data_IF_918401904558
#
_entry.id   IF_918401904558
#
_cell.length_a   1.000
_cell.length_b   1.000
_cell.length_c   1.000
_cell.angle_alpha   90.00
_cell.angle_beta   90.00
_cell.angle_gamma   90.00
#
_symmetry.space_group_name_H-M   'P 1'
#
loop_
_entity.id
_entity.type
_entity.pdbx_description
1 polymer ?
#
# COMPACT_ATOMS: atom_id res chain seq x y z
N UNK A 1 -1.95 13.50 8.55
CA UNK A 1 -1.58 12.38 9.96
C UNK A 1 -0.93 13.21 11.29
N UNK A 2 0.32 13.47 10.50
CA UNK A 2 1.30 14.62 11.89
C UNK A 2 0.59 15.67 12.23
N UNK A 3 0.66 16.58 11.78
CA UNK A 3 -0.40 17.46 11.41
C UNK A 3 -1.68 17.72 12.42
N UNK A 4 -2.23 16.78 12.23
CA UNK A 4 -3.71 16.42 12.93
C UNK A 4 -3.21 16.30 14.27
N UNK A 5 -2.17 15.78 14.77
CA UNK A 5 -2.09 15.36 16.36
C UNK A 5 -1.17 16.27 17.16
N UNK A 6 -0.69 17.14 16.50
CA UNK A 6 0.13 18.39 17.46
C UNK A 6 1.42 17.23 17.83
N UNK A 7 1.90 16.43 17.17
CA UNK A 7 2.91 15.59 17.82
C UNK A 7 4.20 15.89 16.53
N UNK A 8 5.41 15.82 17.12
CA UNK A 8 6.41 15.82 15.89
C UNK A 8 6.13 14.59 14.86
N UNK A 9 6.87 14.72 13.57
CA UNK A 9 6.30 13.62 13.05
C UNK A 9 7.75 12.14 13.27
N UNK A 10 8.80 12.70 13.99
CA UNK A 10 9.18 11.03 14.66
C UNK A 10 8.21 11.17 15.60
N UNK A 11 7.65 11.51 16.79
CA UNK A 11 7.18 11.19 17.76
C UNK A 11 5.78 10.31 16.95
N UNK A 12 5.34 10.24 16.40
CA UNK A 12 4.47 9.74 15.30
C UNK A 12 4.92 8.54 14.80
N UNK A 13 5.42 8.10 14.22
CA UNK A 13 6.31 7.20 13.56
C UNK A 13 6.57 6.37 14.45
N UNK A 14 7.35 6.99 15.83
CA UNK A 14 7.30 5.67 17.18
C UNK A 14 6.26 4.93 17.20
N UNK A 15 5.60 5.94 17.42
CA UNK A 15 3.89 5.61 18.27
C UNK A 15 3.25 4.71 17.18
N UNK A 16 3.53 4.71 16.03
CA UNK A 16 2.66 4.18 14.79
C UNK A 16 3.66 2.75 14.39
N UNK A 17 4.58 2.87 15.04
CA UNK A 17 5.33 1.87 14.72
C UNK A 17 5.44 0.75 16.32
N UNK A 18 5.25 1.10 16.88
CA UNK A 18 4.73 0.69 18.36
C UNK A 18 2.86 -0.15 18.55
N UNK A 19 2.50 0.83 17.72
CA UNK A 19 1.03 0.39 17.78
C UNK A 19 0.75 -0.73 16.76
N UNK A 20 1.33 -0.36 15.48
CA UNK A 20 1.20 -1.50 14.12
C UNK A 20 2.40 -2.63 13.81
N UNK A 21 3.33 -2.21 14.45
CA UNK A 21 4.04 -3.27 13.70
C UNK A 21 5.19 -2.86 12.87
N UNK A 22 4.50 -1.61 12.14
CA UNK A 22 5.41 -1.43 10.98
C UNK A 22 5.09 0.19 10.69
N UNK A 23 6.00 0.50 9.71
CA UNK A 23 6.39 2.18 9.57
C UNK A 23 4.83 2.76 9.07
N UNK A 24 4.45 3.65 8.85
CA UNK A 24 3.70 4.48 8.76
C UNK A 24 3.07 4.26 6.88
N UNK A 25 4.51 4.54 6.18
CA UNK A 25 4.60 4.19 4.74
C UNK A 25 4.05 3.02 4.58
N UNK A 26 4.51 2.20 4.90
CA UNK A 26 4.55 0.79 4.45
C UNK A 26 3.05 0.47 4.84
N UNK A 27 2.45 0.49 6.18
CA UNK A 27 0.89 0.25 6.20
C UNK A 27 -0.22 1.08 4.85
N UNK A 28 0.45 2.02 4.94
CA UNK A 28 -0.40 3.18 3.87
C UNK A 28 -0.05 2.13 2.36
N UNK A 29 1.22 2.16 2.00
CA UNK A 29 1.55 1.54 0.94
C UNK A 29 0.77 0.01 1.09
N UNK A 30 0.93 -1.10 2.21
CA UNK A 30 0.22 -2.00 1.99
C UNK A 30 -1.55 -2.00 1.57
N UNK A 31 -1.88 -1.00 2.05
CA UNK A 31 -3.73 -0.67 2.19
C UNK A 31 -3.69 -0.33 1.04
N UNK A 32 -2.82 0.22 0.13
CA UNK A 32 -3.20 0.65 -1.39
C UNK A 32 -2.99 -0.24 -2.09
N UNK A 33 -2.23 -1.04 -1.74
CA UNK A 33 -2.39 -2.58 -2.84
C UNK A 33 -3.78 -3.49 -2.24
N UNK A 34 -4.01 -3.58 -1.36
CA UNK A 34 -5.22 -4.60 -0.81
C UNK A 34 -6.05 -3.84 -1.78
N UNK A 35 -6.22 -2.60 -1.65
CA UNK A 35 -7.59 -1.73 -2.51
C UNK A 35 -7.13 -1.84 -4.10
N UNK A 36 -5.99 -1.87 -4.83
CA UNK A 36 -5.77 -2.34 -6.10
C UNK A 36 -5.96 -3.83 -6.07
N UNK A 37 -5.55 -4.59 -5.67
CA UNK A 37 -6.03 -6.25 -5.56
C UNK A 37 -7.95 -6.29 -5.93
N UNK A 38 -8.45 -5.40 -4.94
CA UNK A 38 -9.40 -5.78 -5.19
C UNK A 38 -10.17 -4.46 -6.39
N UNK A 39 -9.86 -3.57 -6.61
CA UNK A 39 -10.47 -3.39 -8.27
C UNK A 39 -9.89 -3.61 -9.30
N UNK A 40 -8.70 -4.81 -9.43
CA UNK A 40 -8.32 -5.82 -10.66
C UNK A 40 -9.31 -6.74 -10.72
N UNK A 41 -9.81 -7.30 -9.89
CA UNK A 41 -10.55 -8.25 -10.10
C UNK A 41 -12.14 -7.58 -10.74
N UNK A 42 -12.25 -6.56 -10.68
CA UNK A 42 -13.42 -5.66 -12.10
C UNK A 42 -12.65 -5.60 -13.32
N UNK A 43 -13.19 -6.15 -14.13
CA UNK A 43 -12.40 -6.90 -15.50
C UNK A 43 -12.74 -5.66 -16.45
N UNK A 44 -13.12 -4.55 -16.10
CA UNK A 44 -13.45 -3.25 -17.38
C UNK A 44 -12.44 -2.29 -16.84
N UNK A 45 -11.51 -1.76 -16.54
CA UNK A 45 -11.06 -0.99 -15.31
C UNK A 45 -9.94 -0.83 -16.40
N UNK A 46 -9.30 0.49 -16.74
CA UNK A 46 -7.51 0.36 -17.11
C UNK A 46 -6.90 0.83 -15.83
N UNK A 47 -5.91 0.10 -16.11
CA UNK A 47 -4.81 -0.19 -14.80
C UNK A 47 -4.27 1.21 -14.35
N UNK A 48 -4.09 2.01 -15.17
CA UNK A 48 -3.32 3.39 -15.09
C UNK A 48 -4.65 4.25 -14.35
N UNK A 49 -6.07 3.97 -14.56
CA UNK A 49 -6.81 4.37 -13.54
C UNK A 49 -6.92 3.96 -12.06
N UNK A 50 -7.35 2.92 -12.19
CA UNK A 50 -6.89 1.75 -10.73
C UNK A 50 -5.47 2.13 -10.20
N UNK A 51 -4.63 2.55 -10.86
CA UNK A 51 -3.24 3.30 -10.28
C UNK A 51 -3.33 4.45 -10.03
N UNK A 52 -3.98 5.56 -10.34
CA UNK A 52 -4.43 6.62 -9.55
C UNK A 52 -5.48 6.70 -8.61
N UNK A 53 -6.46 5.80 -8.65
CA UNK A 53 -7.44 5.46 -7.59
C UNK A 53 -6.91 5.30 -5.77
N UNK A 54 -6.35 4.47 -6.51
CA UNK A 54 -5.18 3.86 -5.56
C UNK A 54 -4.16 4.49 -4.77
N UNK A 55 -3.79 5.88 -5.28
CA UNK A 55 -3.15 6.72 -4.85
C UNK A 55 -1.61 6.71 -5.36
N UNK A 56 -1.25 5.93 -6.32
CA UNK A 56 -0.09 5.77 -7.07
C UNK A 56 0.25 7.08 -7.92
N UNK A 57 1.54 7.57 -8.00
CA UNK A 57 1.69 8.69 -9.07
C UNK A 57 1.69 8.36 -10.46
N UNK A 58 2.08 6.67 -11.08
CA UNK A 58 1.54 6.52 -11.80
C UNK A 58 1.41 5.07 -11.95
N UNK A 59 1.40 4.11 -12.95
CA UNK A 59 1.58 2.61 -13.62
C UNK A 59 2.68 2.08 -13.47
N UNK A 60 3.51 2.61 -13.79
CA UNK A 60 4.91 1.73 -13.14
C UNK A 60 5.48 1.61 -11.78
N UNK A 61 4.98 2.93 -10.67
CA UNK A 61 4.71 2.36 -9.47
C UNK A 61 3.85 1.43 -9.04
N UNK A 62 2.69 1.52 -9.33
CA UNK A 62 1.24 0.38 -8.97
C UNK A 62 2.10 -0.87 -9.42
N UNK A 63 2.55 -1.23 -10.58
CA UNK A 63 2.99 -2.31 -11.31
C UNK A 63 4.30 -2.81 -10.13
N UNK A 64 5.07 -1.81 -10.02
CA UNK A 64 5.97 -2.68 -9.28
C UNK A 64 5.52 -2.82 -7.90
N UNK A 65 4.60 -2.06 -6.96
CA UNK A 65 4.28 -2.27 -5.52
C UNK A 65 3.28 -3.47 -5.52
N UNK A 66 2.38 -3.98 -6.77
CA UNK A 66 1.82 -5.50 -6.98
C UNK A 66 2.35 -6.17 -6.76
N UNK A 67 3.60 -6.08 -8.00
CA UNK A 67 4.55 -7.22 -8.25
C UNK A 67 5.28 -7.73 -6.98
N UNK A 68 5.99 -6.67 -6.03
CA UNK A 68 6.54 -6.93 -4.87
C UNK A 68 5.58 -7.72 -3.79
N UNK A 69 4.28 -6.71 -4.01
CA UNK A 69 3.39 -7.42 -2.71
C UNK A 69 3.20 -9.18 -3.04
N UNK A 70 3.31 -9.61 -4.50
CA UNK A 70 2.39 -10.25 -4.51
C UNK A 70 3.48 -11.48 -5.08
N UNK A 71 4.80 -11.17 -4.88
CA UNK A 71 6.11 -12.45 -4.66
C UNK A 71 5.80 -12.89 -3.35
N UNK A 72 5.51 -12.13 -2.57
CA UNK A 72 4.99 -12.98 -1.22
C UNK A 72 4.15 -13.70 -0.70
N UNK A 73 3.19 -13.95 -1.91
CA UNK A 73 1.94 -15.00 -2.06
C UNK A 73 2.29 -16.04 -2.95
N UNK A 74 3.34 -16.10 -3.79
CA UNK A 74 4.06 -17.08 -4.56
C UNK A 74 4.81 -18.40 -3.58
N UNK A 75 4.87 -17.70 -2.44
CA UNK A 75 5.90 -18.72 -1.22
C UNK A 75 4.76 -19.56 -0.87
N UNK A 76 3.44 -19.62 -0.68
CA UNK A 76 2.53 -20.38 0.08
C UNK A 76 1.76 -21.09 -0.81
N UNK A 77 1.44 -21.30 -2.10
CA UNK A 77 1.26 -21.96 -2.84
C UNK A 77 2.21 -23.23 -3.45
N UNK A 78 3.17 -22.88 -3.32
CA UNK A 78 4.21 -24.29 -3.40
C UNK A 78 4.48 -24.92 -2.51
N UNK A 79 3.63 -26.10 -1.95
CA UNK A 79 3.98 -26.57 -0.87
C UNK A 79 3.07 -28.21 -0.48
#
# INVERSE_FOLDING_TARGET
>A
MAKQLNISLYYFCKLFVQSMGIPPYKYVLKQRVERAKRLLKEEKRAIADIALECGFANQTHFEQAIFISSQGLHLKVIG
#
